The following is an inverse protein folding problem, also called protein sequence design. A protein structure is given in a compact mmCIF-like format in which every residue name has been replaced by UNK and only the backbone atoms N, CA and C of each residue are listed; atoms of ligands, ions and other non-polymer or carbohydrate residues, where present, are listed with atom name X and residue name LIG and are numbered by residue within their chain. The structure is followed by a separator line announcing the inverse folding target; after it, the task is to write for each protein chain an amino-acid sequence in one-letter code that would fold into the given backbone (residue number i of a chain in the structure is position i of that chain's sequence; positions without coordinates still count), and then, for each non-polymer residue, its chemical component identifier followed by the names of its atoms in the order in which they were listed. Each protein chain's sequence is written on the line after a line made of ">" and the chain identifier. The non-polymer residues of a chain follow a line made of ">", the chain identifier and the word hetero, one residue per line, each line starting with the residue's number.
data_IF_157919344035
#
_entry.id   IF_157919344035
#
_cell.length_a   1.000
_cell.length_b   1.000
_cell.length_c   1.000
_cell.angle_alpha   90.00
_cell.angle_beta   90.00
_cell.angle_gamma   90.00
#
_symmetry.space_group_name_H-M   'P 1'
#
loop_
_entity.id
_entity.type
_entity.pdbx_description
1 polymer ?
2 water ?
#
# COMPACT_ATOMS: atom_id res chain seq x y z
N UNK A 12 -14.21 4.25 2.26
CA UNK A 12 -13.05 4.21 3.15
C UNK A 12 -11.77 4.60 2.41
N UNK A 13 -10.77 5.05 3.17
CA UNK A 13 -9.54 5.56 2.59
C UNK A 13 -8.73 4.48 1.87
N UNK A 14 -7.92 4.91 0.91
CA UNK A 14 -7.12 4.00 0.10
C UNK A 14 -5.64 4.34 0.24
N UNK A 15 -4.83 3.32 0.51
CA UNK A 15 -3.40 3.51 0.69
C UNK A 15 -2.59 2.68 -0.29
N UNK A 16 -1.53 3.27 -0.83
CA UNK A 16 -0.73 2.61 -1.85
C UNK A 16 0.76 2.82 -1.65
N UNK A 17 1.51 1.72 -1.64
CA UNK A 17 2.97 1.78 -1.58
C UNK A 17 3.54 0.95 -2.74
N UNK A 18 4.27 1.62 -3.63
CA UNK A 18 4.76 0.98 -4.84
C UNK A 18 6.28 0.83 -4.81
N UNK A 19 6.75 -0.39 -5.00
CA UNK A 19 8.17 -0.68 -4.91
C UNK A 19 8.68 -1.42 -6.14
N UNK A 20 9.98 -1.32 -6.38
CA UNK A 20 10.64 -2.12 -7.40
C UNK A 20 11.26 -3.32 -6.71
N UNK A 21 10.60 -4.47 -6.81
CA UNK A 21 11.02 -5.66 -6.11
C UNK A 21 9.94 -6.13 -5.14
N UNK A 22 9.75 -7.44 -5.05
CA UNK A 22 8.71 -8.00 -4.20
C UNK A 22 9.10 -7.97 -2.73
N UNK A 23 10.39 -8.08 -2.45
CA UNK A 23 10.88 -8.10 -1.08
C UNK A 23 10.56 -6.80 -0.35
N UNK A 24 10.85 -5.68 -1.01
CA UNK A 24 10.57 -4.37 -0.43
C UNK A 24 9.07 -4.20 -0.21
N UNK A 25 8.28 -4.78 -1.11
CA UNK A 25 6.83 -4.71 -1.02
C UNK A 25 6.32 -5.45 0.22
N UNK A 26 6.76 -6.69 0.39
CA UNK A 26 6.36 -7.50 1.53
C UNK A 26 6.67 -6.77 2.84
N UNK A 27 7.80 -6.08 2.87
CA UNK A 27 8.19 -5.30 4.04
C UNK A 27 7.22 -4.15 4.27
N UNK A 28 6.86 -3.46 3.19
CA UNK A 28 5.89 -2.38 3.28
C UNK A 28 4.56 -2.90 3.81
N UNK A 29 4.12 -4.03 3.27
CA UNK A 29 2.86 -4.64 3.68
C UNK A 29 2.84 -4.93 5.17
N UNK A 30 3.83 -5.69 5.64
CA UNK A 30 3.92 -6.05 7.05
C UNK A 30 3.92 -4.81 7.94
N UNK A 31 4.77 -3.85 7.61
CA UNK A 31 4.89 -2.62 8.38
C UNK A 31 3.59 -1.82 8.39
N UNK A 32 2.83 -1.91 7.29
CA UNK A 32 1.57 -1.18 7.18
C UNK A 32 0.51 -1.69 8.15
N UNK A 33 0.22 -2.99 8.08
CA UNK A 33 -0.81 -3.59 8.92
C UNK A 33 -0.43 -3.58 10.41
N UNK A 34 0.86 -3.68 10.70
CA UNK A 34 1.34 -3.65 12.07
C UNK A 34 1.26 -2.25 12.68
N UNK A 35 1.38 -1.23 11.82
CA UNK A 35 1.47 0.15 12.29
C UNK A 35 0.11 0.77 12.60
N UNK A 36 -0.89 0.49 11.77
CA UNK A 36 -2.22 1.05 11.98
C UNK A 36 -3.31 0.03 11.67
N UNK A 37 -4.56 0.41 11.92
CA UNK A 37 -5.68 -0.49 11.72
C UNK A 37 -6.21 -0.46 10.29
N UNK A 38 -5.38 -0.90 9.36
CA UNK A 38 -5.76 -0.98 7.95
C UNK A 38 -5.82 -2.44 7.52
N UNK A 39 -6.72 -2.74 6.59
CA UNK A 39 -6.82 -4.10 6.08
C UNK A 39 -6.07 -4.24 4.76
N UNK A 40 -5.27 -5.29 4.66
CA UNK A 40 -4.45 -5.53 3.48
C UNK A 40 -5.28 -6.11 2.33
N UNK A 41 -5.46 -5.32 1.28
CA UNK A 41 -6.20 -5.75 0.09
C UNK A 41 -5.37 -6.72 -0.74
N UNK A 42 -4.05 -6.57 -0.68
CA UNK A 42 -3.15 -7.39 -1.45
C UNK A 42 -2.16 -6.56 -2.24
N UNK A 43 -1.48 -7.19 -3.19
CA UNK A 43 -0.51 -6.48 -4.02
C UNK A 43 -0.74 -6.70 -5.51
N UNK A 44 -0.44 -5.67 -6.30
CA UNK A 44 -0.59 -5.73 -7.74
C UNK A 44 0.77 -5.55 -8.41
N UNK A 45 1.01 -6.30 -9.46
CA UNK A 45 2.25 -6.17 -10.22
C UNK A 45 1.96 -5.88 -11.68
N UNK A 46 2.52 -4.78 -12.18
CA UNK A 46 2.27 -4.34 -13.54
C UNK A 46 3.48 -4.60 -14.43
N UNK A 47 4.34 -5.51 -13.99
CA UNK A 47 5.56 -5.83 -14.71
C UNK A 47 6.64 -4.80 -14.43
N UNK A 48 7.81 -5.01 -15.03
CA UNK A 48 8.95 -4.12 -14.84
C UNK A 48 9.42 -4.12 -13.38
N UNK A 49 9.01 -5.13 -12.63
CA UNK A 49 9.40 -5.27 -11.24
C UNK A 49 8.62 -4.36 -10.30
N UNK A 50 7.60 -3.70 -10.83
CA UNK A 50 6.79 -2.78 -10.04
C UNK A 50 5.68 -3.50 -9.29
N UNK A 51 5.65 -3.32 -7.97
CA UNK A 51 4.64 -3.96 -7.12
C UNK A 51 3.98 -2.94 -6.20
N UNK A 52 2.65 -2.91 -6.21
CA UNK A 52 1.91 -1.95 -5.40
C UNK A 52 1.09 -2.65 -4.31
N UNK A 53 1.36 -2.29 -3.06
CA UNK A 53 0.62 -2.83 -1.93
C UNK A 53 -0.56 -1.92 -1.59
N UNK A 54 -1.74 -2.52 -1.45
CA UNK A 54 -2.96 -1.76 -1.26
C UNK A 54 -3.64 -2.07 0.08
N UNK A 55 -4.05 -1.03 0.79
CA UNK A 55 -4.74 -1.18 2.07
C UNK A 55 -5.96 -0.26 2.17
N UNK A 56 -6.93 -0.67 2.99
CA UNK A 56 -8.13 0.12 3.20
C UNK A 56 -8.38 0.35 4.69
N UNK A 57 -8.95 1.50 5.03
CA UNK A 57 -9.23 1.85 6.41
C UNK A 57 -9.57 3.32 6.54
N UNK A 58 -9.68 3.81 7.77
CA UNK A 58 -9.95 5.23 7.97
C UNK A 58 -8.73 6.05 7.56
N UNK A 59 -8.96 7.28 7.11
CA UNK A 59 -7.88 8.11 6.58
C UNK A 59 -6.71 8.25 7.54
N UNK A 60 -7.00 8.41 8.82
CA UNK A 60 -5.96 8.53 9.83
C UNK A 60 -5.10 7.29 9.89
N UNK A 61 -5.75 6.13 9.87
CA UNK A 61 -5.06 4.85 9.90
C UNK A 61 -4.21 4.64 8.65
N UNK A 62 -4.82 4.85 7.49
CA UNK A 62 -4.14 4.65 6.22
C UNK A 62 -2.92 5.55 6.06
N UNK A 63 -3.04 6.79 6.53
CA UNK A 63 -1.94 7.74 6.45
C UNK A 63 -0.73 7.28 7.27
N UNK A 64 -0.99 6.83 8.49
CA UNK A 64 0.07 6.34 9.37
C UNK A 64 0.70 5.08 8.80
N UNK A 65 -0.14 4.18 8.30
CA UNK A 65 0.33 2.93 7.72
C UNK A 65 1.26 3.17 6.53
N UNK A 66 0.84 4.03 5.61
CA UNK A 66 1.61 4.29 4.39
C UNK A 66 2.96 4.94 4.71
N UNK A 67 2.98 5.83 5.70
CA UNK A 67 4.22 6.43 6.14
C UNK A 67 5.17 5.36 6.66
N UNK A 68 4.64 4.48 7.50
CA UNK A 68 5.43 3.40 8.09
C UNK A 68 5.85 2.39 7.03
N UNK A 69 4.99 2.17 6.04
CA UNK A 69 5.28 1.24 4.97
C UNK A 69 6.45 1.69 4.11
N UNK A 70 6.39 2.93 3.64
CA UNK A 70 7.43 3.48 2.79
C UNK A 70 8.77 3.56 3.52
N UNK A 71 8.72 3.94 4.79
CA UNK A 71 9.92 4.01 5.61
C UNK A 71 10.59 2.64 5.70
N UNK A 72 9.81 1.63 6.06
CA UNK A 72 10.33 0.27 6.19
C UNK A 72 10.81 -0.29 4.86
N UNK A 73 10.15 0.12 3.78
CA UNK A 73 10.45 -0.41 2.45
C UNK A 73 11.77 0.12 1.88
N UNK A 74 12.04 1.41 2.12
CA UNK A 74 13.28 2.02 1.63
C UNK A 74 14.52 1.31 2.19
N UNK A 75 14.38 0.73 3.38
CA UNK A 75 15.48 0.01 4.01
C UNK A 75 15.77 -1.32 3.32
N UNK A 76 14.72 -1.91 2.75
CA UNK A 76 14.83 -3.22 2.12
C UNK A 76 15.08 -3.13 0.62
N UNK A 77 14.49 -2.12 -0.01
CA UNK A 77 14.61 -1.96 -1.45
C UNK A 77 14.27 -0.58 -1.98
N UNK A 78 13.69 -0.54 -3.18
CA UNK A 78 13.46 0.72 -3.88
C UNK A 78 11.98 1.10 -3.89
N UNK A 79 11.65 2.19 -3.19
CA UNK A 79 10.29 2.70 -3.16
C UNK A 79 10.05 3.69 -4.29
N UNK A 80 8.98 3.48 -5.05
CA UNK A 80 8.71 4.29 -6.22
C UNK A 80 7.62 5.33 -5.95
N UNK A 81 6.49 4.88 -5.42
CA UNK A 81 5.37 5.78 -5.17
C UNK A 81 4.69 5.50 -3.83
N UNK A 82 4.17 6.55 -3.21
CA UNK A 82 3.38 6.43 -1.99
C UNK A 82 2.26 7.46 -2.04
N UNK A 83 1.02 7.00 -1.92
CA UNK A 83 -0.12 7.89 -2.05
C UNK A 83 -1.30 7.45 -1.18
N UNK A 84 -2.13 8.41 -0.81
CA UNK A 84 -3.33 8.14 -0.04
C UNK A 84 -4.54 8.84 -0.65
N UNK A 85 -5.63 8.10 -0.80
CA UNK A 85 -6.89 8.67 -1.25
C UNK A 85 -7.94 8.49 -0.17
N UNK A 86 -8.23 9.57 0.57
CA UNK A 86 -9.16 9.54 1.71
C UNK A 86 -10.53 8.98 1.35
N UNK A 87 -10.99 9.22 0.13
CA UNK A 87 -12.28 8.70 -0.31
C UNK A 87 -12.32 8.51 -1.82
N UNK A 88 -11.85 7.34 -2.29
CA UNK A 88 -11.87 7.01 -3.71
C UNK A 88 -13.29 7.00 -4.26
N UNK A 89 -13.45 7.48 -5.49
CA UNK A 89 -14.75 7.46 -6.15
C UNK A 89 -15.24 6.02 -6.26
N UNK A 90 -16.55 5.83 -6.22
CA UNK A 90 -17.14 4.49 -6.25
C UNK A 90 -16.73 3.71 -7.49
N UNK A 91 -16.69 4.38 -8.63
CA UNK A 91 -16.28 3.72 -9.87
C UNK A 91 -14.87 3.16 -9.74
N UNK A 92 -14.03 3.86 -8.99
CA UNK A 92 -12.64 3.44 -8.82
C UNK A 92 -12.55 2.17 -7.97
N UNK A 93 -13.57 1.95 -7.15
CA UNK A 93 -13.64 0.76 -6.32
C UNK A 93 -13.54 -0.52 -7.15
N UNK A 94 -14.27 -0.56 -8.26
CA UNK A 94 -14.38 -1.76 -9.09
C UNK A 94 -13.09 -2.17 -9.81
N UNK A 95 -12.12 -1.27 -9.85
CA UNK A 95 -10.82 -1.59 -10.44
C UNK A 95 -9.81 -1.97 -9.36
N UNK A 96 -10.24 -1.88 -8.10
CA UNK A 96 -9.45 -2.35 -6.98
C UNK A 96 -9.99 -3.69 -6.51
N UNK A 97 -9.11 -4.59 -6.05
CA UNK A 97 -9.55 -5.86 -5.46
C UNK A 97 -10.15 -5.65 -4.07
N UNK A 98 -10.84 -6.67 -3.56
CA UNK A 98 -11.34 -6.66 -2.19
C UNK A 98 -10.36 -7.44 -1.34
N UNK A 99 -9.44 -8.12 -2.03
CA UNK A 99 -8.52 -9.05 -1.42
C UNK A 99 -8.42 -10.23 -2.36
N UNK A 100 -8.96 -10.04 -3.56
CA UNK A 100 -9.01 -11.09 -4.57
C UNK A 100 -7.65 -11.26 -5.24
#
# INVERSE_FOLDING_TARGET
>A
MHHHHHHGTQQEALGMVETKGLTAAIEAADAMVKSANVMLVGYEKIGSGLVTVIVRGDVGAVKAATDAGAAAARNVGEVKAVHVIPRPHTDVEKILPKGISQ
#
